data_IF_632349976491
#
_entry.id   IF_632349976491
#
_cell.length_a   1.000
_cell.length_b   1.000
_cell.length_c   1.000
_cell.angle_alpha   90.00
_cell.angle_beta   90.00
_cell.angle_gamma   90.00
#
_symmetry.space_group_name_H-M   'P 1'
#
loop_
_entity.id
_entity.type
_entity.pdbx_description
1 polymer ?
#
# COMPACT_ATOMS: atom_id res chain seq x y z
N UNK A 1 28.75 -18.81 -25.51
CA UNK A 1 27.40 -18.43 -24.29
C UNK A 1 27.45 -19.28 -22.87
N UNK A 2 27.90 -18.46 -22.39
CA UNK A 2 27.61 -19.03 -20.71
C UNK A 2 26.56 -18.61 -20.39
N UNK A 3 25.58 -19.53 -19.88
CA UNK A 3 24.15 -19.42 -19.43
C UNK A 3 23.92 -18.56 -18.25
N UNK A 4 23.36 -16.93 -18.18
CA UNK A 4 22.94 -16.32 -17.06
C UNK A 4 22.44 -17.38 -15.71
N UNK A 5 23.11 -16.66 -14.81
CA UNK A 5 22.26 -17.15 -13.44
C UNK A 5 21.20 -16.70 -13.33
N UNK A 6 20.01 -18.00 -12.65
CA UNK A 6 19.16 -17.31 -12.70
C UNK A 6 19.13 -16.81 -11.10
N UNK A 7 18.34 -15.28 -11.30
CA UNK A 7 18.32 -14.38 -10.46
C UNK A 7 17.55 -14.82 -9.28
N UNK A 8 18.21 -15.18 -8.04
CA UNK A 8 17.75 -15.50 -6.88
C UNK A 8 16.75 -14.53 -6.37
N UNK A 9 15.10 -14.79 -6.33
CA UNK A 9 14.18 -13.87 -6.04
C UNK A 9 14.21 -14.38 -4.60
N UNK A 10 15.06 -13.33 -3.72
CA UNK A 10 14.90 -13.01 -2.15
C UNK A 10 13.65 -13.76 -1.38
N UNK A 11 13.80 -14.93 -0.79
CA UNK A 11 12.46 -15.44 0.26
C UNK A 11 11.80 -13.74 0.84
N UNK A 12 10.05 -14.10 0.86
CA UNK A 12 10.29 -12.73 1.73
C UNK A 12 10.57 -12.69 3.13
N UNK A 13 11.37 -13.78 4.10
CA UNK A 13 11.82 -13.70 5.36
C UNK A 13 12.80 -12.57 5.82
N UNK A 14 13.55 -12.07 4.18
CA UNK A 14 14.99 -11.84 4.38
C UNK A 14 14.86 -9.77 4.40
N UNK A 15 13.99 -9.28 4.52
CA UNK A 15 13.72 -8.19 4.21
C UNK A 15 13.27 -7.06 5.40
N UNK A 16 12.77 -7.77 6.12
CA UNK A 16 12.06 -7.47 7.75
C UNK A 16 12.33 -8.23 9.33
N UNK A 17 13.16 -7.31 9.65
CA UNK A 17 13.65 -8.85 11.22
C UNK A 17 12.26 -8.88 11.87
N UNK A 18 12.67 -10.08 12.08
CA UNK A 18 12.35 -10.94 12.69
C UNK A 18 11.23 -10.74 14.35
N UNK A 19 10.72 -9.29 14.44
CA UNK A 19 10.12 -8.84 15.47
C UNK A 19 10.01 -7.34 14.88
N UNK A 20 8.67 -7.12 14.25
CA UNK A 20 7.61 -6.47 13.77
C UNK A 20 6.26 -6.48 14.77
N UNK A 21 5.90 -5.23 15.23
CA UNK A 21 4.83 -4.87 15.77
C UNK A 21 3.56 -4.83 14.93
N UNK A 22 2.38 -5.54 15.23
CA UNK A 22 1.60 -4.88 14.36
C UNK A 22 0.61 -3.64 14.87
N UNK A 23 0.82 -2.84 14.37
CA UNK A 23 0.06 -1.06 14.87
C UNK A 23 -1.49 -1.36 14.25
N UNK A 24 -2.11 -1.61 13.28
CA UNK A 24 -3.24 -1.90 13.10
C UNK A 24 -3.36 -3.05 11.48
N UNK A 25 -4.52 -3.37 12.28
CA UNK A 25 -5.10 -4.64 11.61
C UNK A 25 -6.69 -4.77 11.06
N UNK A 26 -6.85 -4.07 10.10
CA UNK A 26 -7.98 -3.53 9.42
C UNK A 26 -8.57 -4.18 8.69
N UNK A 27 -10.15 -4.78 8.51
CA UNK A 27 -10.82 -4.71 7.16
C UNK A 27 -11.69 -3.98 6.86
N UNK A 28 -11.67 -3.25 5.26
CA UNK A 28 -12.56 -2.30 5.05
C UNK A 28 -13.11 -2.75 3.84
N UNK A 29 -14.60 -2.59 3.89
CA UNK A 29 -15.58 -3.04 2.75
C UNK A 29 -14.96 -2.31 1.50
N UNK A 30 -15.18 -2.82 0.12
CA UNK A 30 -14.82 -2.05 -0.71
C UNK A 30 -15.71 -1.28 -1.54
N UNK A 31 -15.97 -0.15 -0.77
CA UNK A 31 -16.82 0.79 -1.13
C UNK A 31 -15.79 2.22 -0.56
N UNK A 32 -15.92 3.10 -1.25
CA UNK A 32 -14.99 4.21 -1.33
C UNK A 32 -15.38 5.37 -0.09
N UNK A 33 -16.50 4.92 0.22
CA UNK A 33 -16.88 6.17 1.76
C UNK A 33 -16.35 5.70 2.89
N UNK A 34 -15.94 4.04 3.16
CA UNK A 34 -14.89 3.53 4.28
C UNK A 34 -13.67 4.35 4.10
N UNK A 35 -13.14 4.81 2.74
CA UNK A 35 -11.73 4.80 2.98
C UNK A 35 -11.30 5.82 3.99
N UNK A 36 -12.07 7.07 4.37
CA UNK A 36 -12.17 8.09 5.57
C UNK A 36 -12.32 7.19 6.88
N UNK A 37 -12.98 6.12 7.09
CA UNK A 37 -13.44 5.74 8.43
C UNK A 37 -11.63 4.81 8.89
N UNK A 38 -11.04 4.35 7.08
CA UNK A 38 -9.59 4.08 7.74
C UNK A 38 -8.41 4.82 8.02
N UNK A 39 -9.10 6.13 7.19
CA UNK A 39 -7.81 7.24 7.60
C UNK A 39 -7.43 7.15 8.68
N UNK A 40 -8.81 8.06 9.53
CA UNK A 40 -9.01 8.28 11.19
C UNK A 40 -8.59 6.74 11.79
N UNK A 41 -8.84 5.25 11.41
CA UNK A 41 -7.75 4.75 12.16
C UNK A 41 -6.18 4.44 12.10
N UNK A 42 -5.93 4.96 10.73
CA UNK A 42 -4.89 4.85 10.12
C UNK A 42 -3.51 6.17 11.30
N UNK A 43 -4.61 7.28 11.58
CA UNK A 43 -3.77 8.61 12.44
C UNK A 43 -4.23 8.13 14.06
N UNK A 44 -4.68 7.52 14.20
CA UNK A 44 -4.42 6.92 15.42
C UNK A 44 -4.03 6.08 15.75
N UNK A 45 -2.93 5.23 15.06
CA UNK A 45 -2.85 3.89 15.40
C UNK A 45 -0.73 4.36 14.85
N UNK A 46 -0.57 5.52 13.96
CA UNK A 46 0.51 6.42 13.50
C UNK A 46 1.04 7.49 14.47
N UNK A 47 1.53 7.49 15.36
CA UNK A 47 1.75 8.24 15.90
C UNK A 47 2.53 9.88 15.47
N UNK A 48 3.11 9.28 14.11
CA UNK A 48 4.08 9.60 13.32
C UNK A 48 3.26 10.60 12.49
N UNK A 49 2.76 12.07 12.00
CA UNK A 49 1.80 12.62 11.48
C UNK A 49 1.94 12.54 10.20
N UNK A 50 3.35 12.64 9.55
CA UNK A 50 4.18 12.62 8.40
C UNK A 50 3.87 11.26 7.83
N UNK A 51 4.63 10.39 8.70
CA UNK A 51 4.03 8.93 8.41
C UNK A 51 2.68 8.30 8.02
N UNK A 52 1.31 9.20 9.12
CA UNK A 52 0.14 8.60 9.05
C UNK A 52 -0.46 9.20 7.63
N UNK A 53 0.23 10.59 7.16
CA UNK A 53 0.01 11.26 5.69
C UNK A 53 -0.01 10.28 5.04
N UNK A 54 1.61 10.12 4.87
CA UNK A 54 2.21 9.04 3.46
C UNK A 54 1.31 7.90 3.41
N UNK A 55 1.26 7.16 4.68
CA UNK A 55 0.08 5.67 4.73
C UNK A 55 -1.19 5.91 3.69
N UNK A 56 -2.22 7.12 4.25
CA UNK A 56 -3.05 7.66 4.06
C UNK A 56 -3.17 7.61 2.63
N UNK A 57 -1.90 8.62 1.85
CA UNK A 57 -2.05 8.82 0.70
C UNK A 57 -2.21 7.55 -0.05
N UNK A 58 -1.33 6.79 0.32
CA UNK A 58 -0.74 5.24 -0.18
C UNK A 58 -2.22 4.13 -0.26
N UNK A 59 -2.69 3.66 0.94
CA UNK A 59 -4.33 3.19 1.06
C UNK A 59 -4.99 3.58 0.03
N UNK A 60 -5.38 5.07 -0.25
CA UNK A 60 -6.56 5.76 -0.35
C UNK A 60 -6.23 5.29 -2.44
N UNK A 61 -5.07 5.44 -2.73
CA UNK A 61 -4.46 5.12 -4.07
C UNK A 61 -4.64 3.77 -4.09
N UNK A 62 -3.96 2.71 -3.50
CA UNK A 62 -4.14 1.58 -3.81
C UNK A 62 -5.81 0.57 -3.67
N UNK A 63 -6.77 1.49 -2.37
CA UNK A 63 -7.82 0.57 -2.24
C UNK A 63 -8.53 1.17 -3.40
N UNK A 64 -8.85 2.41 -4.16
CA UNK A 64 -9.57 3.40 -5.10
C UNK A 64 -9.32 2.45 -6.72
N UNK A 65 -7.92 2.03 -6.23
CA UNK A 65 -7.58 1.26 -8.00
C UNK A 65 -7.88 -0.53 -8.27
N UNK A 66 -8.22 -0.53 -6.55
CA UNK A 66 -8.36 -2.23 -6.22
C UNK A 66 -10.25 -2.47 -6.39
N UNK A 67 -10.41 -1.47 -5.94
CA UNK A 67 -12.23 -1.38 -5.81
C UNK A 67 -12.84 -0.85 -8.13
N UNK A 68 -12.09 0.01 -8.38
CA UNK A 68 -12.79 0.47 -10.09
C UNK A 68 -11.94 -0.74 -10.85
N UNK A 69 -10.61 -0.78 -10.42
CA UNK A 69 -9.94 -1.64 -11.37
C UNK A 69 -9.97 -3.20 -11.38
N UNK A 70 -9.51 -3.20 -10.18
CA UNK A 70 -9.59 -4.71 -10.05
C UNK A 70 -10.67 -5.22 -9.32
N UNK A 71 -11.59 -5.04 -8.91
CA UNK A 71 -13.14 -5.66 -9.19
C UNK A 71 -14.34 -4.78 -9.21
N UNK A 72 -14.03 -4.20 -10.47
CA UNK A 72 -14.94 -3.14 -11.32
C UNK A 72 -15.72 -2.98 -10.89
N UNK A 73 -16.01 -2.05 -9.10
CA UNK A 73 -17.08 -1.55 -8.36
C UNK A 73 -17.95 -2.96 -7.24
N UNK A 74 -17.13 -4.19 -7.80
CA UNK A 74 -18.05 -4.93 -7.00
C UNK A 74 -17.71 -4.18 -5.11
N UNK A 75 -18.78 -3.90 -4.80
CA UNK A 75 -19.17 -3.31 -3.38
C UNK A 75 -19.27 -4.21 -1.84
N UNK A 76 -19.51 -5.51 -2.21
CA UNK A 76 -18.98 -6.74 -1.40
C UNK A 76 -17.86 -7.76 -0.52
N UNK A 77 -17.18 -7.32 -1.24
CA UNK A 77 -15.96 -7.72 -1.16
C UNK A 77 -15.29 -7.13 -0.15
N UNK A 78 -13.94 -7.67 0.70
CA UNK A 78 -12.65 -6.51 1.73
C UNK A 78 -11.64 -6.76 1.09
N UNK A 79 -11.05 -5.42 1.75
CA UNK A 79 -9.44 -5.45 1.12
C UNK A 79 -8.88 -5.49 3.21
N UNK A 80 -8.10 -6.35 3.43
CA UNK A 80 -7.35 -6.38 4.60
C UNK A 80 -5.91 -5.66 4.60
N UNK A 81 -6.10 -4.37 5.50
CA UNK A 81 -5.23 -3.52 5.36
C UNK A 81 -4.04 -4.25 6.65
N UNK A 82 -2.72 -4.39 6.62
CA UNK A 82 -1.88 -4.66 8.28
C UNK A 82 -0.99 -3.76 7.95
N UNK A 83 -1.23 -2.74 9.09
CA UNK A 83 0.13 -1.73 9.50
C UNK A 83 0.95 -2.62 10.67
N UNK A 84 2.64 -2.80 9.86
CA UNK A 84 3.07 -3.16 11.07
C UNK A 84 4.71 -2.33 11.25
N UNK A 85 5.10 -2.14 12.25
CA UNK A 85 6.45 -1.57 12.41
C UNK A 85 7.65 -2.16 13.44
N UNK A 86 8.87 -1.41 12.74
CA UNK A 86 10.36 -2.53 13.12
C UNK A 86 11.01 -1.30 13.75
N UNK A 87 12.16 -1.60 14.28
CA UNK A 87 13.33 -0.76 14.36
C UNK A 87 13.47 0.53 12.88
N UNK A 88 13.56 -0.28 11.72
CA UNK A 88 14.15 0.14 10.76
C UNK A 88 12.82 0.69 9.47
N UNK A 89 11.78 -0.10 10.14
CA UNK A 89 10.77 0.03 8.87
C UNK A 89 9.30 -0.15 9.10
N UNK A 90 8.88 1.25 8.62
CA UNK A 90 6.98 0.93 8.53
C UNK A 90 6.82 0.22 7.40
N UNK A 91 5.82 -0.73 7.74
CA UNK A 91 4.85 -2.04 6.54
C UNK A 91 3.54 -1.39 6.52
N UNK A 92 3.26 -1.50 5.24
CA UNK A 92 1.97 -1.43 4.81
C UNK A 92 1.68 -2.97 4.13
N UNK A 93 0.80 -3.69 4.45
CA UNK A 93 0.48 -4.88 3.52
C UNK A 93 -0.70 -4.26 3.23
N UNK A 94 -1.57 -4.58 1.96
CA UNK A 94 -2.66 -4.93 1.12
C UNK A 94 -3.27 -6.29 0.93
N UNK A 95 -4.14 -6.62 1.21
CA UNK A 95 -4.68 -8.27 0.40
C UNK A 95 -5.67 -8.00 -0.22
N UNK A 96 -6.39 -7.88 -1.17
CA UNK A 96 -7.71 -8.54 -2.06
C UNK A 96 -7.80 -9.80 -2.26
N UNK A 97 -9.17 -10.56 -3.03
CA UNK A 97 -9.58 -11.37 -3.18
C UNK A 97 -10.13 -11.08 -4.98
N UNK A 98 -9.16 -9.81 -5.40
CA UNK A 98 -9.46 -9.40 -6.72
C UNK A 98 -8.73 -10.54 -7.81
N UNK A 99 -9.24 -10.42 -9.14
CA UNK A 99 -8.06 -11.39 -10.21
C UNK A 99 -6.99 -10.58 -10.30
N UNK A 100 -6.21 -11.25 -11.11
CA UNK A 100 -4.63 -10.59 -10.64
C UNK A 100 -4.28 -9.80 -11.24
N UNK A 101 -4.16 -8.38 -10.41
CA UNK A 101 -3.89 -7.40 -11.14
C UNK A 101 -2.85 -6.37 -10.15
N UNK A 102 -1.83 -6.20 -11.09
CA UNK A 102 -0.94 -5.30 -10.55
C UNK A 102 -1.36 -3.91 -10.92
N UNK A 103 -1.02 -3.04 -9.77
CA UNK A 103 -1.73 -1.76 -10.30
C UNK A 103 -0.61 -0.85 -10.43
N UNK A 104 0.78 -1.08 -9.91
CA UNK A 104 1.92 -0.79 -10.43
C UNK A 104 2.05 -0.77 -11.81
N UNK A 105 1.73 -1.36 -12.54
CA UNK A 105 2.04 -1.92 -14.12
C UNK A 105 0.55 -1.94 -14.92
N UNK A 106 -0.56 -1.81 -14.88
CA UNK A 106 -1.92 -1.96 -15.17
C UNK A 106 -2.83 -0.75 -15.14
N UNK A 107 -2.62 -0.49 -13.52
CA UNK A 107 -3.41 1.31 -13.55
C UNK A 107 -2.72 2.37 -14.14
N UNK A 108 -3.71 2.65 -14.78
CA UNK A 108 -4.02 4.02 -15.94
C UNK A 108 -3.11 5.00 -14.88
N UNK A 109 -2.47 5.83 -16.47
CA UNK A 109 -0.96 6.80 -15.79
C UNK A 109 -2.36 8.18 -15.11
N UNK A 110 -1.98 8.57 -13.44
CA UNK A 110 -2.22 9.74 -12.83
C UNK A 110 -2.99 10.94 -13.83
N UNK A 111 -3.80 11.25 -13.73
CA UNK A 111 -4.13 12.75 -14.24
C UNK A 111 -3.37 14.11 -13.40
N UNK A 112 -2.88 14.42 -14.31
CA UNK A 112 -1.11 15.50 -13.31
C UNK A 112 -1.94 16.72 -13.75
N UNK A 113 -2.58 16.97 -14.47
CA UNK A 113 -3.09 18.23 -14.61
C UNK A 113 -4.30 18.85 -13.67
N UNK A 114 -4.41 18.65 -12.62
CA UNK A 114 -5.44 19.14 -11.76
C UNK A 114 -4.69 19.31 -10.78
N UNK A 115 -4.70 21.11 -10.41
CA UNK A 115 -3.33 21.37 -9.20
C UNK A 115 -3.50 20.79 -7.61
N UNK A 116 -2.52 20.28 -7.45
CA UNK A 116 -2.54 19.61 -5.90
C UNK A 116 -2.80 19.97 -4.45
N UNK A 117 -3.27 21.60 -4.62
CA UNK A 117 -3.99 21.93 -3.37
C UNK A 117 -5.67 22.17 -3.20
N UNK A 118 -5.97 22.01 -4.62
CA UNK A 118 -7.44 21.82 -4.46
C UNK A 118 -8.19 20.65 -4.94
N UNK A 119 -7.59 19.41 -4.84
CA UNK A 119 -8.35 18.12 -4.77
C UNK A 119 -8.77 17.90 -3.07
N UNK A 120 -9.53 17.24 -3.26
CA UNK A 120 -9.93 16.16 -2.07
C UNK A 120 -8.70 14.99 -1.90
N UNK A 121 -8.48 14.67 -1.08
CA UNK A 121 -6.82 13.61 -1.01
C UNK A 121 -7.56 12.68 -2.20
N UNK A 122 -6.54 12.63 -2.97
CA UNK A 122 -6.75 11.21 -4.10
C UNK A 122 -6.66 12.13 -5.60
N UNK A 123 -6.28 11.02 -6.77
CA UNK A 123 -5.84 10.90 -8.10
C UNK A 123 -4.61 11.15 -8.27
N UNK A 124 -4.06 10.85 -7.43
CA UNK A 124 -2.84 11.39 -8.41
C UNK A 124 -1.95 10.14 -8.16
N UNK A 125 -2.44 8.90 -8.18
CA UNK A 125 -1.99 7.83 -8.77
C UNK A 125 -0.95 6.78 -8.06
N UNK A 126 -0.68 5.44 -8.61
CA UNK A 126 0.21 4.98 -8.30
C UNK A 126 1.60 5.05 -8.12
N UNK A 127 1.86 6.30 -8.72
CA UNK A 127 3.26 7.29 -9.16
C UNK A 127 3.32 8.03 -8.05
N UNK A 128 2.52 8.47 -7.26
CA UNK A 128 3.13 8.92 -5.75
C UNK A 128 2.99 7.86 -4.80
N UNK A 129 2.52 6.89 -5.03
CA UNK A 129 3.00 5.62 -3.70
C UNK A 129 4.53 5.08 -4.04
N UNK A 130 5.11 5.11 -5.14
CA UNK A 130 6.43 5.27 -5.42
C UNK A 130 7.13 6.33 -5.24
N UNK A 131 6.60 7.72 -5.46
CA UNK A 131 7.38 8.84 -4.39
C UNK A 131 7.45 8.87 -3.26
N UNK A 132 6.41 8.27 -2.30
CA UNK A 132 5.65 8.47 -1.01
C UNK A 132 6.83 7.78 0.06
N UNK A 133 6.96 5.99 -0.80
CA UNK A 133 7.32 4.89 -0.27
C UNK A 133 8.73 4.33 -0.69
N UNK A 134 9.42 3.77 0.41
CA UNK A 134 11.03 3.39 0.02
C UNK A 134 11.23 2.19 -1.10
N UNK A 135 10.08 0.83 -0.37
CA UNK A 135 9.44 0.25 -1.86
C UNK A 135 8.75 -0.29 -1.54
N UNK A 136 7.86 -0.76 -2.66
CA UNK A 136 6.45 -0.90 -3.27
C UNK A 136 6.66 -2.49 -4.18
N UNK A 137 5.85 -3.29 -3.76
CA UNK A 137 5.89 -4.58 -4.44
C UNK A 137 4.43 -4.91 -4.58
N UNK A 138 3.89 -5.68 -5.47
CA UNK A 138 2.92 -6.31 -5.47
C UNK A 138 3.18 -7.74 -5.93
N UNK A 139 2.36 -8.92 -5.73
CA UNK A 139 2.43 -10.63 -5.82
C UNK A 139 0.86 -11.05 -5.76
N UNK A 140 1.13 -12.27 -6.26
CA UNK A 140 -0.13 -12.78 -6.48
C UNK A 140 -0.52 -14.33 -5.62
N UNK A 141 -0.87 -14.42 -4.72
CA UNK A 141 -0.60 -15.73 -3.51
C UNK A 141 -1.27 -16.85 -4.30
N UNK A 142 -1.96 -16.86 -5.12
CA UNK A 142 -3.37 -17.45 -5.61
C UNK A 142 -4.69 -17.54 -5.41
N UNK A 143 -4.69 -17.06 -3.85
CA UNK A 143 -5.96 -16.71 -3.51
C UNK A 143 -6.65 -15.23 -3.12
N UNK A 144 -5.81 -14.24 -3.99
CA UNK A 144 -5.63 -13.31 -4.20
C UNK A 144 -4.02 -12.20 -4.21
N UNK A 145 -4.59 -10.84 -4.33
CA UNK A 145 -3.68 -9.75 -4.78
C UNK A 145 -2.99 -9.55 -3.40
N UNK A 146 -1.93 -9.48 -2.78
CA UNK A 146 -0.66 -9.13 -2.12
C UNK A 146 0.45 -7.70 -2.44
N UNK A 147 -0.24 -6.65 -1.60
CA UNK A 147 0.91 -5.56 -1.71
C UNK A 147 1.34 -5.47 -0.69
N UNK A 148 2.77 -5.13 -0.80
CA UNK A 148 3.58 -4.75 0.00
C UNK A 148 4.68 -3.70 0.05
N UNK A 149 4.04 -2.32 1.26
CA UNK A 149 5.14 -1.14 0.93
C UNK A 149 5.85 -1.17 2.17
N UNK A 150 6.87 -0.40 1.80
CA UNK A 150 7.92 -0.50 2.70
C UNK A 150 8.06 1.33 3.00
N UNK A 151 8.43 1.75 3.99
CA UNK A 151 8.88 2.84 4.49
C UNK A 151 10.02 2.99 5.54
N UNK A 152 11.02 3.56 5.16
CA UNK A 152 11.95 3.62 6.25
C UNK A 152 12.16 4.32 7.11
N UNK A 153 11.88 4.28 8.48
CA UNK A 153 12.24 5.14 9.51
C UNK A 153 13.27 6.04 9.80
N UNK A 154 13.40 6.81 10.07
CA UNK A 154 14.71 7.69 10.47
C UNK A 154 14.72 7.85 11.73
N UNK A 155 15.41 7.66 12.59
CA UNK A 155 15.59 7.46 13.84
C UNK A 155 15.99 8.94 14.06
N UNK A 156 15.52 9.46 14.79
CA UNK A 156 16.15 10.73 15.05
C UNK A 156 17.35 10.52 15.70
N UNK A 157 18.22 11.32 15.44
CA UNK A 157 19.79 11.82 15.98
C UNK A 157 19.42 11.92 17.41
N UNK A 158 19.72 10.94 18.26
CA UNK A 158 19.90 11.55 19.62
C UNK A 158 20.38 12.50 20.26
#
# INVERSE_FOLDING_TARGET
MKPDKPTQIKKESDLCGHNRKVLLDYRIPTRLEEIEKLADAVNQALSDPDLAFHANVCLEELITNTIVHGLKGAADRFIQVQISVSNEWLEILLKDDAPQFDPFMQAPSPNLDLDINERPIGGLGVHMVKKLMDDARADYDGSGNVIVLLKKLHQAAG
#
